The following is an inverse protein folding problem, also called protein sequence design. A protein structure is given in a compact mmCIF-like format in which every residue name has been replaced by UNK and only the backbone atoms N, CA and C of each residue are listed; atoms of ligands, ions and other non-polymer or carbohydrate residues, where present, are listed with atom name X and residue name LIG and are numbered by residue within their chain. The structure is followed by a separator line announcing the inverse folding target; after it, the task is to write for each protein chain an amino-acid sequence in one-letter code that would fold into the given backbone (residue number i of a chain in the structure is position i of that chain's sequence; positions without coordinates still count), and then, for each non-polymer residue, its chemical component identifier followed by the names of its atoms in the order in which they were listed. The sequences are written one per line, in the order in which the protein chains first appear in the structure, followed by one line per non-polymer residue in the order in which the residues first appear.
data_IF_458804969509
#
_entry.id   IF_458804969509
#
_cell.length_a   1.000
_cell.length_b   1.000
_cell.length_c   1.000
_cell.angle_alpha   90.00
_cell.angle_beta   90.00
_cell.angle_gamma   90.00
#
_symmetry.space_group_name_H-M   'P 1'
#
loop_
_entity.id
_entity.type
_entity.pdbx_description
1 polymer ?
#
# COMPACT_ATOMS: atom_id res chain seq x y z
N UNK A 1 -34.11 -14.96 16.59
CA UNK A 1 -33.04 -14.24 15.99
C UNK A 1 -33.48 -15.26 14.60
N UNK A 2 -34.77 -14.08 13.64
CA UNK A 2 -34.74 -14.29 12.18
C UNK A 2 -33.63 -14.78 11.02
N UNK A 3 -33.82 -15.78 10.04
CA UNK A 3 -33.08 -16.13 9.32
C UNK A 3 -32.77 -14.46 8.78
N UNK A 4 -33.26 -13.74 8.05
CA UNK A 4 -32.95 -12.35 7.80
C UNK A 4 -31.64 -11.51 8.64
N UNK A 5 -31.71 -11.82 9.57
CA UNK A 5 -30.67 -11.70 10.83
C UNK A 5 -29.53 -12.00 10.64
N UNK A 6 -29.09 -13.34 10.44
CA UNK A 6 -28.13 -14.71 10.46
C UNK A 6 -27.30 -13.60 8.76
N UNK A 7 -28.19 -13.58 8.01
CA UNK A 7 -27.91 -13.32 6.93
C UNK A 7 -26.85 -12.09 6.46
N UNK A 8 -27.99 -10.97 7.05
CA UNK A 8 -27.26 -9.84 7.56
C UNK A 8 -26.02 -9.53 8.62
N UNK A 9 -25.81 -10.36 9.30
CA UNK A 9 -24.71 -10.45 10.38
C UNK A 9 -23.59 -11.19 9.51
N UNK A 10 -23.60 -12.59 8.91
CA UNK A 10 -22.77 -12.36 7.85
C UNK A 10 -22.63 -12.25 6.90
N UNK A 11 -23.10 -11.24 5.82
CA UNK A 11 -22.89 -9.84 5.46
C UNK A 11 -21.82 -9.16 5.75
N UNK A 12 -22.11 -8.71 6.60
CA UNK A 12 -21.39 -7.74 7.78
C UNK A 12 -20.28 -8.17 8.14
N UNK A 13 -19.86 -9.66 8.79
CA UNK A 13 -18.78 -10.11 8.90
C UNK A 13 -17.76 -10.38 7.54
N UNK A 14 -18.66 -10.80 6.83
CA UNK A 14 -17.78 -10.84 5.05
C UNK A 14 -17.03 -9.73 4.52
N UNK A 15 -17.27 -8.50 4.83
CA UNK A 15 -17.56 -7.52 4.51
C UNK A 15 -15.99 -6.65 5.17
N UNK A 16 -16.28 -7.22 6.25
CA UNK A 16 -15.27 -6.41 7.18
C UNK A 16 -13.69 -7.36 7.38
N UNK A 17 -13.58 -8.50 6.79
CA UNK A 17 -12.65 -9.35 6.66
C UNK A 17 -12.07 -8.87 5.53
N UNK A 18 -12.32 -8.33 4.52
CA UNK A 18 -11.66 -7.96 3.01
C UNK A 18 -10.51 -6.89 2.99
N UNK A 19 -10.92 -6.16 4.51
CA UNK A 19 -9.80 -4.52 4.76
C UNK A 19 -8.40 -5.81 5.65
N UNK A 20 -7.85 -6.62 5.85
CA UNK A 20 -7.14 -7.30 6.29
C UNK A 20 -6.14 -7.78 5.51
N UNK A 21 -6.46 -7.65 4.22
CA UNK A 21 -5.58 -8.51 3.54
C UNK A 21 -4.66 -7.74 2.60
N UNK A 22 -4.49 -6.28 2.86
CA UNK A 22 -3.36 -5.14 2.39
C UNK A 22 -2.10 -5.41 2.80
N UNK A 23 -1.30 -4.50 2.62
CA UNK A 23 -0.20 -4.83 2.96
C UNK A 23 0.18 -3.15 2.67
N UNK A 24 0.94 -2.79 3.62
CA UNK A 24 1.85 -1.46 4.03
C UNK A 24 2.69 -0.77 4.91
N UNK A 25 3.17 -0.26 3.86
CA UNK A 25 4.67 0.52 4.46
C UNK A 25 4.67 1.12 6.05
N UNK A 26 5.64 0.62 7.12
CA UNK A 26 5.60 0.94 8.00
C UNK A 26 7.18 1.38 8.44
N UNK A 27 7.33 2.39 9.34
CA UNK A 27 8.95 2.89 9.77
C UNK A 27 8.40 3.60 11.51
N UNK A 28 9.20 2.89 12.67
CA UNK A 28 8.85 3.21 13.87
C UNK A 28 8.95 4.79 14.20
N UNK A 29 8.05 5.62 14.52
CA UNK A 29 8.39 6.87 14.89
C UNK A 29 8.53 7.69 13.48
N UNK A 30 7.75 7.49 12.07
CA UNK A 30 7.78 8.03 11.26
C UNK A 30 6.18 8.84 11.58
N UNK A 31 6.08 9.99 10.77
CA UNK A 31 4.78 10.61 10.90
C UNK A 31 4.15 10.45 9.67
N UNK A 32 2.79 11.01 9.03
CA UNK A 32 2.39 10.83 8.08
C UNK A 32 2.81 11.77 6.83
N UNK A 33 3.38 12.97 7.24
CA UNK A 33 4.31 13.86 6.48
C UNK A 33 5.46 13.22 6.32
N UNK A 34 6.23 12.58 6.83
CA UNK A 34 7.46 11.96 6.92
C UNK A 34 7.52 10.76 5.50
N UNK A 35 6.30 9.94 5.95
CA UNK A 35 5.78 9.26 4.91
C UNK A 35 5.86 9.55 3.58
N UNK A 36 4.91 10.37 3.52
CA UNK A 36 4.51 10.93 2.09
C UNK A 36 5.62 11.95 1.59
N UNK A 37 6.37 12.61 2.19
CA UNK A 37 7.80 13.24 1.88
C UNK A 37 8.62 11.79 1.21
N UNK A 38 9.00 10.70 1.87
CA UNK A 38 9.80 9.69 1.70
C UNK A 38 9.37 9.03 0.23
N UNK A 39 7.70 8.96 0.57
CA UNK A 39 7.65 7.64 -0.24
C UNK A 39 7.26 8.69 -2.10
N UNK A 40 7.09 10.01 -1.39
CA UNK A 40 7.16 10.67 -3.10
C UNK A 40 8.71 10.41 -3.87
N UNK A 41 9.55 11.34 -2.66
CA UNK A 41 10.79 11.01 -3.44
C UNK A 41 11.30 9.39 -3.87
N UNK A 42 10.98 8.44 -3.21
CA UNK A 42 11.09 6.75 -4.26
C UNK A 42 10.32 7.04 -5.05
N UNK A 43 8.97 7.58 -5.49
CA UNK A 43 8.59 7.16 -6.40
C UNK A 43 9.23 7.70 -7.62
N UNK A 44 9.61 8.91 -7.86
CA UNK A 44 9.80 10.37 -8.79
C UNK A 44 11.37 8.83 -9.34
N UNK A 45 12.32 8.40 -8.36
CA UNK A 45 13.30 7.79 -8.59
C UNK A 45 12.76 6.39 -9.15
N UNK A 46 11.92 6.01 -8.73
CA UNK A 46 11.58 4.85 -9.73
C UNK A 46 11.15 5.06 -10.81
N UNK A 47 10.85 5.87 -11.26
CA UNK A 47 9.82 7.04 -12.95
C UNK A 47 10.98 6.72 -13.43
N UNK A 48 12.34 7.53 -12.96
CA UNK A 48 13.24 7.47 -13.85
C UNK A 48 14.10 6.99 -14.18
N UNK A 49 13.69 5.55 -13.75
CA UNK A 49 14.49 4.39 -13.73
C UNK A 49 13.79 3.66 -15.29
N UNK A 50 12.94 4.01 -15.57
CA UNK A 50 12.29 3.57 -16.91
C UNK A 50 12.34 4.27 -18.05
N UNK A 51 12.79 3.96 -19.30
CA UNK A 51 12.75 4.88 -20.21
C UNK A 51 11.55 3.60 -21.32
N UNK A 52 10.50 4.19 -20.81
CA UNK A 52 9.68 3.20 -22.45
C UNK A 52 8.59 4.13 -22.64
N UNK A 53 8.26 3.96 -23.74
CA UNK A 53 7.49 5.03 -24.87
C UNK A 53 5.86 4.81 -24.42
N UNK A 54 5.48 4.07 -23.46
CA UNK A 54 3.85 3.86 -23.24
C UNK A 54 3.81 4.06 -22.00
N UNK A 55 3.63 4.48 -21.48
CA UNK A 55 2.86 5.10 -20.03
C UNK A 55 3.61 4.74 -19.13
N UNK A 56 4.20 5.65 -18.05
CA UNK A 56 5.11 6.19 -17.60
C UNK A 56 4.83 4.81 -15.96
N UNK A 57 5.76 3.92 -16.52
CA UNK A 57 5.72 2.50 -15.50
C UNK A 57 6.77 2.64 -14.36
N UNK A 58 6.22 2.56 -13.04
CA UNK A 58 7.05 2.83 -12.12
C UNK A 58 7.95 1.50 -12.03
N UNK A 59 9.08 1.81 -11.82
CA UNK A 59 10.03 0.47 -11.60
C UNK A 59 9.79 0.33 -9.75
N UNK A 60 9.21 -0.69 -9.73
CA UNK A 60 8.59 -1.32 -8.10
C UNK A 60 9.86 -2.29 -7.48
N UNK A 61 11.09 -2.87 -7.97
CA UNK A 61 11.74 -2.99 -7.39
C UNK A 61 12.96 -1.70 -7.13
N UNK A 62 13.16 -0.61 -7.87
CA UNK A 62 13.64 0.57 -7.51
C UNK A 62 12.72 1.70 -6.16
N UNK A 63 11.24 1.82 -6.54
CA UNK A 63 10.58 1.98 -5.78
C UNK A 63 10.58 0.92 -4.19
N UNK A 64 10.66 -0.12 -3.77
CA UNK A 64 10.27 -0.87 -2.76
C UNK A 64 12.16 -1.11 -2.18
N UNK A 65 13.22 -0.51 -3.01
CA UNK A 65 14.11 -0.52 -2.11
C UNK A 65 14.70 0.53 -1.82
N UNK A 66 14.39 1.16 -2.34
CA UNK A 66 14.58 3.43 -2.15
C UNK A 66 13.67 3.04 -0.90
N UNK A 67 12.36 2.51 -0.45
CA UNK A 67 11.94 2.52 0.91
C UNK A 67 12.21 1.91 1.81
N UNK A 68 12.94 1.09 1.35
CA UNK A 68 13.69 0.08 2.86
C UNK A 68 14.93 0.35 2.92
N UNK A 69 15.52 1.02 2.05
CA UNK A 69 16.97 2.06 2.50
C UNK A 69 16.52 3.17 3.52
N UNK A 70 15.19 4.02 3.21
CA UNK A 70 14.85 4.86 3.86
C UNK A 70 14.24 4.60 5.57
N UNK A 71 14.28 3.01 5.63
CA UNK A 71 14.08 1.95 7.46
C UNK A 71 12.56 1.91 7.23
N UNK A 72 12.20 1.50 6.09
CA UNK A 72 10.18 1.48 5.99
C UNK A 72 10.46 -0.41 5.89
N UNK A 73 9.19 -0.86 6.53
CA UNK A 73 9.14 -2.27 5.91
C UNK A 73 7.84 -2.22 5.75
N UNK A 74 8.04 -3.47 5.34
CA UNK A 74 6.33 -3.42 4.40
C UNK A 74 5.96 -5.07 5.08
N UNK A 75 4.58 -4.46 6.21
CA UNK A 75 3.63 -5.08 6.54
C UNK A 75 2.69 -5.94 6.40
N UNK A 76 2.23 -6.79 6.54
CA UNK A 76 0.89 -7.46 6.49
C UNK A 76 -0.32 -6.34 6.98
N UNK A 77 -1.56 -6.80 6.85
CA UNK A 77 -2.45 -6.28 7.79
C UNK A 77 -3.10 -4.49 6.96
N UNK A 78 -4.31 -4.42 7.24
CA UNK A 78 -4.90 -2.64 6.87
C UNK A 78 -4.80 -2.73 5.02
N UNK A 79 -5.22 -1.22 5.41
CA UNK A 79 -5.01 -0.95 3.89
C UNK A 79 -4.08 -0.35 3.57
N UNK A 80 -3.73 -0.60 2.00
CA UNK A 80 -2.73 -0.19 1.08
C UNK A 80 -2.17 1.13 1.30
N UNK A 81 -0.77 1.76 1.66
CA UNK A 81 -0.74 2.97 1.63
C UNK A 81 1.18 3.16 1.24
N UNK A 82 1.08 3.52 0.00
CA UNK A 82 2.10 3.71 -1.22
C UNK A 82 2.01 3.65 -2.18
N UNK A 83 2.77 4.05 -3.26
CA UNK A 83 2.89 4.08 -4.39
C UNK A 83 1.96 3.03 -4.80
N UNK A 84 0.77 3.00 -5.21
CA UNK A 84 -0.17 1.75 -5.96
C UNK A 84 0.27 1.47 -7.45
N UNK A 85 0.43 -0.09 -7.33
CA UNK A 85 0.86 -1.01 -8.75
C UNK A 85 -0.32 -1.49 -9.25
N UNK A 86 -1.23 -0.84 -9.47
CA UNK A 86 -2.66 -1.29 -10.20
C UNK A 86 -3.10 -0.44 -11.08
N UNK A 87 -2.60 0.91 -10.97
CA UNK A 87 -2.81 1.76 -12.03
C UNK A 87 -2.28 1.84 -13.41
#
# INVERSE_FOLDING_TARGET
MSARGYVALAMLTAIGAVACSGRHWTKPGATVEDFNRDNHACALEAQRGVYNYATYPVNKHTYQSCMRARGYRLVEGGQWVGLRDDL
#
